data_IF_643770812883
#
_entry.id   IF_643770812883
#
_cell.length_a   1.000
_cell.length_b   1.000
_cell.length_c   1.000
_cell.angle_alpha   90.00
_cell.angle_beta   90.00
_cell.angle_gamma   90.00
#
_symmetry.space_group_name_H-M   'P 1'
#
loop_
_entity.id
_entity.type
_entity.pdbx_description
1 polymer ?
#
# COMPACT_ATOMS: atom_id res chain seq x y z
N UNK A 1 -24.17 -6.16 -6.17
CA UNK A 1 -24.40 -6.42 -4.68
C UNK A 1 -23.30 -5.18 -3.76
N UNK A 2 -23.62 -4.12 -3.32
CA UNK A 2 -22.58 -3.63 -2.44
C UNK A 2 -22.28 -4.83 -0.69
N UNK A 3 -21.18 -4.91 -0.68
CA UNK A 3 -20.84 -5.67 0.80
C UNK A 3 -21.36 -4.71 2.00
N UNK A 4 -22.18 -5.63 2.97
CA UNK A 4 -23.26 -4.79 3.70
C UNK A 4 -21.90 -3.61 5.22
N UNK A 5 -20.76 -4.36 5.24
CA UNK A 5 -19.93 -3.69 5.44
C UNK A 5 -19.57 -2.39 5.33
N UNK A 6 -18.90 -2.82 3.96
CA UNK A 6 -18.76 -1.70 3.02
C UNK A 6 -19.53 -0.24 3.53
N UNK A 7 -21.02 -0.66 3.23
CA UNK A 7 -22.54 0.29 2.91
C UNK A 7 -22.48 1.06 4.47
N UNK A 8 -21.92 0.02 5.59
CA UNK A 8 -22.26 0.13 6.82
C UNK A 8 -21.42 1.56 7.09
N UNK A 9 -19.53 1.73 7.26
CA UNK A 9 -18.82 2.62 6.76
C UNK A 9 -19.17 3.67 6.23
N UNK A 10 -19.56 3.65 5.13
CA UNK A 10 -20.34 5.09 4.03
C UNK A 10 -21.81 5.51 5.12
N UNK A 11 -22.46 4.56 5.66
CA UNK A 11 -23.35 5.27 6.58
C UNK A 11 -22.36 6.24 7.42
N UNK A 12 -21.92 4.79 8.30
CA UNK A 12 -21.23 5.90 9.67
C UNK A 12 -20.77 7.45 8.99
N UNK A 13 -19.90 7.58 7.64
CA UNK A 13 -18.79 8.33 7.56
C UNK A 13 -19.57 9.69 7.24
N UNK A 14 -20.82 9.67 6.65
CA UNK A 14 -21.59 11.14 6.95
C UNK A 14 -21.81 11.87 7.91
N UNK A 15 -21.28 10.96 9.90
CA UNK A 15 -20.80 12.33 10.59
C UNK A 15 -19.93 11.37 11.46
N UNK A 16 -18.82 12.45 11.44
CA UNK A 16 -17.87 11.43 12.53
C UNK A 16 -17.79 11.17 13.78
N UNK A 17 -17.87 9.95 14.37
CA UNK A 17 -18.58 9.86 15.41
C UNK A 17 -17.51 8.31 16.11
N UNK A 18 -17.56 8.09 17.32
CA UNK A 18 -16.92 6.99 18.41
C UNK A 18 -17.30 5.60 17.21
N UNK A 19 -18.54 5.68 16.97
CA UNK A 19 -18.70 4.29 16.08
C UNK A 19 -18.00 4.20 14.99
N UNK A 20 -17.78 5.33 14.01
CA UNK A 20 -16.92 5.17 12.85
C UNK A 20 -15.63 4.64 13.16
N UNK A 21 -14.86 5.08 14.18
CA UNK A 21 -13.87 4.69 14.68
C UNK A 21 -13.83 3.36 15.08
N UNK A 22 -14.72 2.80 15.77
CA UNK A 22 -14.50 1.52 16.09
C UNK A 22 -15.50 0.33 15.04
N UNK A 23 -15.67 0.93 14.03
CA UNK A 23 -15.82 0.57 13.04
C UNK A 23 -14.70 0.11 11.63
N UNK A 24 -13.59 1.45 12.02
CA UNK A 24 -12.66 1.39 11.09
C UNK A 24 -11.52 -0.02 11.47
N UNK A 25 -11.64 0.23 12.83
CA UNK A 25 -10.33 -0.75 13.96
C UNK A 25 -10.22 -1.89 13.41
N UNK A 26 -11.82 -1.99 13.50
CA UNK A 26 -12.55 -3.51 13.09
C UNK A 26 -12.58 -4.47 11.60
N UNK A 27 -12.50 -3.28 10.42
CA UNK A 27 -12.57 -3.66 9.25
C UNK A 27 -11.46 -4.12 8.87
N UNK A 28 -11.39 -4.50 7.76
CA UNK A 28 -10.57 -4.78 6.99
C UNK A 28 -9.55 -3.63 5.99
N UNK A 29 -8.97 -3.44 5.46
CA UNK A 29 -7.98 -2.38 4.97
C UNK A 29 -8.99 -2.37 3.55
N UNK A 30 -9.51 -3.68 2.93
CA UNK A 30 -9.92 -3.39 1.80
C UNK A 30 -11.44 -3.09 1.97
N UNK A 31 -11.77 -3.62 3.09
CA UNK A 31 -13.39 -2.85 3.18
C UNK A 31 -13.42 -1.44 3.32
N UNK A 32 -12.35 -0.15 3.99
CA UNK A 32 -12.12 0.55 4.44
C UNK A 32 -12.34 0.98 3.18
N UNK A 33 -11.39 0.73 1.72
CA UNK A 33 -10.71 1.30 1.04
C UNK A 33 -11.92 1.41 0.09
N UNK A 34 -12.85 0.45 0.02
CA UNK A 34 -13.71 0.40 -0.81
C UNK A 34 -14.93 0.93 -0.65
N UNK A 35 -14.96 1.33 0.95
CA UNK A 35 -16.05 2.38 1.66
C UNK A 35 -15.37 3.88 0.72
N UNK A 36 -14.50 4.09 0.85
CA UNK A 36 -13.68 5.55 0.42
C UNK A 36 -14.35 5.59 -1.01
N UNK A 37 -14.44 4.43 -2.15
CA UNK A 37 -14.52 4.76 -3.45
C UNK A 37 -16.34 5.47 -3.54
N UNK A 38 -15.90 6.18 -4.80
CA UNK A 38 -17.34 6.72 -5.23
C UNK A 38 -18.08 7.80 -4.10
N UNK A 39 -17.44 8.17 -2.71
CA UNK A 39 -18.16 9.07 -2.08
C UNK A 39 -17.30 10.52 -1.80
N UNK A 40 -18.15 11.18 -1.44
CA UNK A 40 -17.78 12.51 -1.11
C UNK A 40 -16.47 12.69 -0.32
N UNK A 41 -15.50 13.82 -1.20
CA UNK A 41 -14.56 14.36 -0.61
C UNK A 41 -14.25 14.25 1.26
N UNK A 42 -15.21 15.05 1.57
CA UNK A 42 -15.70 15.08 3.07
C UNK A 42 -15.88 13.64 4.07
N UNK A 43 -16.53 12.78 3.23
CA UNK A 43 -17.09 11.20 4.21
C UNK A 43 -15.53 10.50 3.73
N UNK A 44 -14.23 10.99 3.14
CA UNK A 44 -12.99 9.93 2.49
C UNK A 44 -12.91 10.46 3.56
N UNK A 45 -12.48 12.07 3.79
CA UNK A 45 -11.53 12.91 4.93
C UNK A 45 -12.61 12.11 6.37
N UNK A 46 -13.66 11.82 6.60
CA UNK A 46 -14.14 11.22 7.76
C UNK A 46 -13.58 9.96 7.98
N UNK A 47 -13.67 9.18 7.00
CA UNK A 47 -13.07 7.80 7.17
C UNK A 47 -11.01 7.92 7.42
N UNK A 48 -10.65 8.71 6.09
CA UNK A 48 -9.27 8.44 6.97
C UNK A 48 -9.17 8.85 8.14
N UNK A 49 -9.66 9.53 8.79
CA UNK A 49 -9.13 10.75 10.15
C UNK A 49 -9.41 9.57 11.37
N UNK A 50 -10.33 8.23 10.74
CA UNK A 50 -10.86 7.71 11.68
C UNK A 50 -9.71 6.54 11.79
N UNK A 51 -9.41 6.29 11.05
CA UNK A 51 -7.69 5.18 11.30
C UNK A 51 -6.75 6.03 12.30
N UNK A 52 -6.89 7.13 12.13
CA UNK A 52 -5.85 7.64 13.33
C UNK A 52 -4.39 7.77 13.11
N UNK A 53 -3.72 7.48 14.50
CA UNK A 53 -2.34 7.41 14.22
C UNK A 53 -1.93 5.65 14.29
N UNK A 54 -2.72 4.88 13.33
CA UNK A 54 -1.99 3.61 12.75
C UNK A 54 -1.78 3.26 11.19
N UNK A 55 -0.57 3.97 11.98
CA UNK A 55 0.57 4.28 10.23
C UNK A 55 0.07 2.51 9.52
N UNK A 56 0.47 1.51 9.85
CA UNK A 56 0.42 -0.32 9.62
C UNK A 56 -1.12 0.37 9.47
N UNK A 57 -2.43 0.05 9.59
CA UNK A 57 -3.45 0.25 8.89
C UNK A 57 -3.59 1.19 7.66
N UNK A 58 -3.11 2.05 8.13
CA UNK A 58 -3.38 3.68 7.30
C UNK A 58 -2.29 2.96 5.52
N UNK A 59 -1.36 2.63 5.46
CA UNK A 59 -0.05 1.76 4.53
C UNK A 59 -1.50 0.72 3.77
N UNK A 60 -1.93 -0.22 4.70
CA UNK A 60 -2.78 -1.24 4.04
C UNK A 60 -3.87 -0.90 2.88
N UNK A 61 -4.77 0.34 3.78
CA UNK A 61 -5.56 1.10 3.15
C UNK A 61 -5.58 2.00 1.72
N UNK A 62 -4.55 2.40 2.39
CA UNK A 62 -3.49 3.10 0.79
C UNK A 62 -3.19 2.24 -0.10
N UNK A 63 -2.70 0.98 0.17
CA UNK A 63 -2.35 0.13 -1.12
C UNK A 63 -3.50 -0.64 -1.13
N UNK A 64 -4.60 -0.36 -0.73
CA UNK A 64 -6.11 -1.11 -1.29
C UNK A 64 -7.03 -0.19 -2.61
N UNK A 65 -6.26 0.91 -2.10
CA UNK A 65 -7.40 2.59 -2.79
C UNK A 65 -6.96 2.32 -4.69
N UNK A 66 -7.97 2.02 -5.14
CA UNK A 66 -8.43 2.34 -6.75
C UNK A 66 -7.53 3.18 -7.06
N UNK A 67 -6.50 3.01 -8.32
CA UNK A 67 -5.76 3.77 -8.84
C UNK A 67 -6.27 5.16 -9.13
N UNK A 68 -7.40 5.34 -10.03
CA UNK A 68 -7.63 6.67 -10.52
C UNK A 68 -8.17 7.38 -9.02
N UNK A 69 -8.53 6.68 -7.94
CA UNK A 69 -8.59 7.75 -6.40
C UNK A 69 -7.27 8.42 -5.87
N UNK A 70 -6.19 7.20 -6.11
CA UNK A 70 -5.16 8.15 -5.73
C UNK A 70 -4.19 9.25 -5.60
N UNK A 71 -4.16 10.07 -6.23
CA UNK A 71 -4.28 11.40 -6.76
C UNK A 71 -4.91 12.38 -5.35
N UNK A 72 -6.40 11.92 -5.41
CA UNK A 72 -6.96 12.91 -4.63
C UNK A 72 -6.85 12.27 -3.53
N UNK A 73 -7.06 11.18 -2.89
CA UNK A 73 -6.74 10.54 -1.32
C UNK A 73 -5.54 11.06 -0.66
N UNK A 74 -4.26 11.11 -1.63
CA UNK A 74 -2.92 11.77 -1.21
C UNK A 74 -2.97 12.86 -0.91
N UNK A 75 -4.12 13.75 -1.62
CA UNK A 75 -3.88 15.13 -1.01
C UNK A 75 -4.17 15.34 0.16
N UNK A 76 -5.26 14.59 0.78
CA UNK A 76 -5.51 14.51 1.89
C UNK A 76 -4.72 14.18 3.19
N UNK A 77 -2.82 13.62 2.42
CA UNK A 77 -2.43 13.08 3.91
C UNK A 77 -1.08 14.21 3.95
N UNK A 78 -0.46 14.54 4.79
CA UNK A 78 1.01 15.45 4.90
C UNK A 78 2.24 14.48 3.92
N UNK A 79 2.68 15.62 3.61
CA UNK A 79 3.71 14.46 2.79
C UNK A 79 4.77 13.76 3.54
N UNK A 80 5.11 14.36 4.44
CA UNK A 80 6.46 13.41 5.49
C UNK A 80 5.48 12.31 5.99
N UNK A 81 3.98 12.26 6.39
CA UNK A 81 3.24 11.60 6.71
C UNK A 81 2.96 10.48 5.26
N UNK A 82 2.65 10.48 4.66
CA UNK A 82 2.67 9.51 3.11
C UNK A 82 4.37 9.28 2.68
N UNK A 83 5.25 9.47 2.59
CA UNK A 83 6.62 9.20 2.88
C UNK A 83 6.79 7.79 3.91
N UNK A 84 6.32 8.05 5.09
CA UNK A 84 5.77 6.71 6.08
C UNK A 84 5.63 5.68 5.96
N UNK A 85 4.57 6.32 5.40
CA UNK A 85 3.04 5.15 4.65
C UNK A 85 3.48 4.26 3.63
N UNK A 86 4.39 5.13 2.85
CA UNK A 86 4.73 4.09 1.67
C UNK A 86 6.45 3.14 2.41
N UNK A 87 6.39 3.69 3.22
CA UNK A 87 7.62 2.87 3.65
C UNK A 87 7.51 1.71 4.35
N UNK A 88 6.16 1.58 4.69
CA UNK A 88 5.39 0.19 5.54
C UNK A 88 4.83 -0.81 4.57
N UNK A 89 4.88 -0.15 3.14
CA UNK A 89 4.30 -1.09 2.10
C UNK A 89 5.63 -2.04 1.85
N UNK A 90 4.82 -2.99 1.40
CA UNK A 90 5.65 -3.96 0.23
C UNK A 90 6.47 -3.07 -0.78
N UNK A 91 7.49 -3.65 -1.38
CA UNK A 91 7.92 -2.56 -2.42
C UNK A 91 7.14 -2.25 -3.14
N UNK A 92 6.30 -3.29 -4.56
CA UNK A 92 5.51 -3.66 -5.48
C UNK A 92 4.53 -2.98 -5.18
N UNK A 93 3.79 -2.77 -3.75
CA UNK A 93 2.47 -2.36 -3.42
C UNK A 93 3.02 -0.65 -3.55
N UNK A 94 4.04 -0.31 -2.92
CA UNK A 94 5.07 1.05 -2.75
C UNK A 94 4.89 1.78 -4.13
N UNK A 95 5.49 0.51 -4.93
CA UNK A 95 5.56 1.16 -6.60
C UNK A 95 4.63 1.47 -6.99
N UNK A 96 3.26 0.51 -6.84
CA UNK A 96 2.30 0.75 -7.51
C UNK A 96 0.99 1.93 -7.09
N UNK A 97 1.67 2.49 -5.58
CA UNK A 97 0.91 3.83 -5.13
C UNK A 97 1.84 5.04 -6.03
N UNK A 98 2.91 4.91 -5.98
CA UNK A 98 4.21 5.78 -6.40
C UNK A 98 3.61 5.87 -7.99
N UNK A 99 3.65 5.15 -8.92
CA UNK A 99 3.24 5.07 -10.11
C UNK A 99 2.09 5.66 -10.83
N UNK A 100 0.96 6.09 -10.01
CA UNK A 100 -0.13 6.48 -10.07
C UNK A 100 -0.73 7.97 -9.63
N UNK A 101 0.79 8.63 -9.02
CA UNK A 101 1.11 9.84 -8.21
C UNK A 101 1.44 10.50 -9.16
N UNK A 102 1.10 11.73 -9.95
CA UNK A 102 1.61 12.83 -10.26
C UNK A 102 3.49 12.82 -10.41
N UNK A 103 4.19 13.15 -11.32
CA UNK A 103 5.69 12.82 -11.81
C UNK A 103 6.09 13.95 -10.51
N UNK A 104 5.46 14.96 -10.37
CA UNK A 104 6.35 16.07 -9.32
C UNK A 104 6.40 15.18 -7.95
N UNK A 105 5.20 14.74 -7.52
CA UNK A 105 5.38 14.25 -6.64
C UNK A 105 5.81 12.81 -6.46
N UNK A 106 6.20 12.00 -7.78
CA UNK A 106 6.91 10.75 -7.61
C UNK A 106 8.57 11.31 -7.26
N UNK A 107 8.66 11.71 -7.86
CA UNK A 107 10.37 12.42 -7.71
C UNK A 107 10.69 12.86 -6.75
N UNK A 108 9.71 13.17 -5.73
CA UNK A 108 9.87 14.11 -4.50
C UNK A 108 9.80 12.87 -3.44
N UNK A 109 9.00 12.06 -3.07
CA UNK A 109 9.32 10.75 -2.55
C UNK A 109 10.59 9.68 -2.89
N UNK A 110 10.13 9.43 -4.35
CA UNK A 110 12.25 9.19 -4.42
C UNK A 110 13.21 9.47 -3.70
N UNK A 111 13.40 10.81 -4.10
CA UNK A 111 14.37 11.67 -2.89
C UNK A 111 14.12 11.45 -1.49
N UNK A 112 13.28 10.89 -1.40
CA UNK A 112 13.20 10.54 0.29
C UNK A 112 13.48 8.94 0.76
N UNK A 113 13.37 8.44 0.08
CA UNK A 113 14.02 6.81 -0.44
C UNK A 113 15.11 6.34 -0.07
N UNK A 114 15.85 5.58 0.97
CA UNK A 114 16.94 5.24 0.62
C UNK A 114 17.62 4.76 -0.61
N UNK A 115 18.98 4.77 -0.74
CA UNK A 115 19.05 4.29 -2.16
C UNK A 115 18.57 2.95 -3.02
N UNK A 116 18.97 1.66 -1.91
CA UNK A 116 18.63 0.26 -2.53
C UNK A 116 17.09 0.23 -2.80
N UNK A 117 15.75 1.01 -1.67
CA UNK A 117 14.86 1.16 -1.93
C UNK A 117 14.16 1.46 -3.26
N UNK A 118 15.01 2.72 -3.35
CA UNK A 118 14.87 3.66 -4.35
C UNK A 118 15.31 2.87 -5.52
N UNK A 119 16.36 2.58 -5.51
CA UNK A 119 16.75 1.52 -7.08
C UNK A 119 15.95 0.22 -7.08
N UNK A 120 15.38 -0.18 -6.03
CA UNK A 120 14.19 -1.07 -6.20
C UNK A 120 12.78 -0.35 -7.32
N UNK A 121 12.64 0.14 -5.94
CA UNK A 121 11.27 1.08 -6.68
C UNK A 121 11.57 1.47 -8.57
N UNK A 122 12.41 2.24 -8.69
CA UNK A 122 12.85 2.69 -10.04
C UNK A 122 12.83 1.52 -11.22
N UNK A 123 13.35 0.67 -10.54
CA UNK A 123 13.22 -0.65 -11.58
C UNK A 123 11.90 -1.39 -11.60
N UNK A 124 11.30 -1.30 -11.25
CA UNK A 124 10.12 -1.93 -11.04
C UNK A 124 8.56 -0.82 -12.06
N UNK A 125 9.27 0.17 -11.61
CA UNK A 125 8.35 1.82 -12.53
C UNK A 125 8.76 1.49 -14.20
N UNK A 126 10.03 1.29 -14.36
CA UNK A 126 10.16 1.11 -15.50
C UNK A 126 9.64 -0.20 -16.57
N UNK A 127 8.81 -1.04 -16.03
CA UNK A 127 8.15 -1.97 -16.74
C UNK A 127 6.78 -1.63 -16.74
N UNK A 128 6.28 -1.88 -17.91
CA UNK A 128 4.51 -1.51 -18.19
C UNK A 128 4.16 -2.67 -17.16
N UNK A 129 2.91 -1.68 -16.09
CA UNK A 129 2.55 -2.25 -15.08
C UNK A 129 1.28 -3.41 -15.76
N UNK A 130 0.94 -3.55 -16.52
CA UNK A 130 0.45 -4.60 -17.26
C UNK A 130 1.31 -6.08 -17.55
N UNK A 131 2.70 -5.81 -17.93
CA UNK A 131 3.75 -6.64 -17.89
C UNK A 131 4.08 -7.88 -17.08
N UNK A 132 4.42 -9.18 -17.39
CA UNK A 132 4.76 -10.26 -16.42
C UNK A 132 5.89 -9.04 -15.06
N UNK A 133 6.90 -8.10 -15.26
CA UNK A 133 7.68 -6.88 -14.62
C UNK A 133 6.85 -6.04 -13.91
N UNK A 134 6.25 -5.80 -14.31
CA UNK A 134 5.10 -4.81 -13.32
C UNK A 134 4.08 -5.85 -12.29
N UNK A 135 4.39 -7.12 -12.58
CA UNK A 135 3.39 -7.30 -11.61
C UNK A 135 4.16 -8.43 -10.85
N UNK A 136 5.30 -8.38 -11.03
CA UNK A 136 6.13 -9.40 -10.14
C UNK A 136 6.54 -8.88 -8.84
N UNK A 137 6.77 -9.54 -7.69
CA UNK A 137 7.24 -9.04 -6.16
C UNK A 137 8.73 -9.54 -6.16
N UNK A 138 9.39 -8.26 -6.35
CA UNK A 138 10.93 -8.28 -6.07
C UNK A 138 11.62 -8.85 -5.36
N UNK A 139 11.21 -9.50 -4.15
CA UNK A 139 11.82 -10.07 -2.82
C UNK A 139 11.77 -11.62 -3.00
N UNK A 140 12.34 -12.19 -3.89
CA UNK A 140 12.86 -13.72 -3.99
C UNK A 140 14.09 -13.89 -3.58
N UNK A 141 13.94 -15.25 -2.96
CA UNK A 141 15.23 -16.12 -2.47
C UNK A 141 15.68 -16.43 -3.81
N UNK A 142 16.50 -16.53 -4.87
CA UNK A 142 17.25 -16.53 -5.74
C UNK A 142 18.43 -17.36 -5.77
N UNK A 143 18.13 -18.90 -6.04
CA UNK A 143 19.74 -20.01 -5.96
C UNK A 143 19.60 -20.29 -7.07
N UNK A 144 21.25 -20.72 -7.61
CA UNK A 144 21.51 -21.34 -8.32
C UNK A 144 21.49 -22.80 -8.42
N UNK A 145 21.45 -23.22 -9.96
CA UNK A 145 21.30 -24.53 -9.59
C UNK A 145 22.59 -25.46 -9.32
N UNK A 146 23.64 -25.37 -8.85
CA UNK A 146 25.10 -25.78 -8.29
C UNK A 146 25.03 -25.40 -7.03
N UNK A 147 23.90 -24.57 -6.14
CA UNK A 147 23.67 -24.63 -4.82
C UNK A 147 23.44 -25.93 -4.00
N UNK A 148 23.70 -25.99 -3.46
CA UNK A 148 23.87 -27.61 -2.48
C UNK A 148 22.71 -26.99 -1.33
N UNK A 149 21.61 -28.21 -0.56
CA UNK A 149 20.65 -27.89 -0.14
C UNK A 149 21.22 -27.27 1.75
N UNK A 150 22.49 -27.71 1.75
CA UNK A 150 22.79 -26.09 2.77
C UNK A 150 22.82 -24.98 2.37
N UNK A 151 23.77 -24.95 1.56
CA UNK A 151 23.63 -23.21 1.32
C UNK A 151 21.86 -22.78 0.37
N UNK A 152 21.47 -23.18 0.42
CA UNK A 152 20.07 -22.85 0.17
C UNK A 152 19.37 -22.94 1.74
N UNK A 153 19.19 -23.75 2.49
CA UNK A 153 18.56 -23.56 4.31
C UNK A 153 19.55 -22.27 4.42
N UNK A 154 20.42 -22.05 4.45
CA UNK A 154 20.92 -20.74 4.98
C UNK A 154 20.95 -19.22 4.34
N UNK A 155 20.55 -19.25 2.61
CA UNK A 155 20.02 -18.19 2.37
C UNK A 155 18.63 -17.74 3.17
N UNK A 156 17.76 -19.12 2.88
CA UNK A 156 16.80 -18.91 3.89
C UNK A 156 16.17 -18.40 5.49
N UNK A 157 17.37 -18.82 5.96
CA UNK A 157 17.37 -18.87 7.42
C UNK A 157 18.63 -17.12 7.40
N UNK A 158 19.11 -16.40 6.47
CA UNK A 158 19.39 -15.34 6.76
C UNK A 158 18.32 -13.78 5.65
N UNK A 159 18.11 -14.78 4.97
CA UNK A 159 16.61 -14.14 4.38
C UNK A 159 15.68 -13.44 5.59
N UNK A 160 15.31 -11.95 5.85
CA UNK A 160 14.62 -11.24 6.80
C UNK A 160 13.34 -10.69 5.86
N UNK A 161 12.43 -10.99 6.28
CA UNK A 161 10.99 -10.78 5.76
C UNK A 161 10.95 -10.91 4.13
N UNK A 162 11.07 -12.21 3.95
CA UNK A 162 10.68 -13.17 2.45
C UNK A 162 9.74 -13.67 2.57
N UNK A 163 8.11 -12.74 1.72
CA UNK A 163 7.22 -13.64 1.87
C UNK A 163 7.33 -14.93 1.22
N UNK A 164 7.37 -15.89 1.96
CA UNK A 164 6.93 -17.10 1.19
C UNK A 164 5.83 -18.15 0.33
N UNK A 165 6.02 -17.70 -1.12
CA UNK A 165 5.19 -18.16 -1.91
C UNK A 165 5.75 -19.44 -2.27
N UNK A 166 4.44 -20.07 -1.67
CA UNK A 166 4.47 -21.50 -2.21
C UNK A 166 3.40 -22.04 -3.31
N UNK A 167 4.24 -22.31 -4.46
CA UNK A 167 3.81 -23.00 -5.22
C UNK A 167 3.71 -24.21 -5.16
#
# INVERSE_FOLDING_TARGET
>A
MSDPRVDFIRRLSKRPSPALNRSIEKSRAEDIAAAMSHIAPGNQRAIWAAIGNNDQKAAEVLACIESYELPEVVKMIDFEHLVRLLKLMEVDDETDVISYLPEDLQNKILEKLHSQERDQVENLLAYPEESAGGLMHPDVIRMKDDNTCREAIAMFQEAEDVEMAFY
#
